data_IF_922072904086
#
_entry.id   IF_922072904086
#
_cell.length_a   1.000
_cell.length_b   1.000
_cell.length_c   1.000
_cell.angle_alpha   90.00
_cell.angle_beta   90.00
_cell.angle_gamma   90.00
#
_symmetry.space_group_name_H-M   'P 1'
#
loop_
_entity.id
_entity.type
_entity.pdbx_description
1 polymer ?
#
# COMPACT_ATOMS: atom_id res chain seq x y z
N UNK A 1 15.20 20.60 5.23
CA UNK A 1 15.26 21.87 4.40
C UNK A 1 14.25 23.01 5.24
N UNK A 2 14.80 24.10 5.45
CA UNK A 2 14.39 25.37 6.41
C UNK A 2 12.80 25.71 5.70
N UNK A 3 11.78 25.62 6.77
CA UNK A 3 10.68 26.21 6.41
C UNK A 3 10.16 27.04 7.74
N UNK A 4 9.43 28.06 7.54
CA UNK A 4 8.48 29.43 8.02
C UNK A 4 7.44 29.25 8.02
N UNK A 5 7.02 29.25 8.91
CA UNK A 5 4.94 29.02 9.13
C UNK A 5 5.05 30.16 9.74
N UNK A 6 4.22 31.04 8.70
CA UNK A 6 3.82 32.44 9.44
C UNK A 6 2.48 32.65 9.69
N UNK A 7 1.88 32.69 11.01
CA UNK A 7 0.43 33.01 11.65
C UNK A 7 0.24 34.95 11.25
N UNK A 8 0.24 34.96 10.25
CA UNK A 8 -0.13 36.61 9.54
C UNK A 8 -1.34 37.38 10.51
N UNK A 9 -1.99 36.68 11.08
CA UNK A 9 -3.28 37.06 11.54
C UNK A 9 -2.34 37.55 13.50
N UNK A 10 -1.45 36.87 13.45
CA UNK A 10 -1.27 37.14 14.85
C UNK A 10 0.50 38.28 14.73
N UNK A 11 1.18 37.75 13.86
CA UNK A 11 2.30 38.31 13.78
C UNK A 11 2.67 38.87 12.11
N UNK A 12 2.84 39.88 11.80
CA UNK A 12 3.56 40.18 10.41
C UNK A 12 4.36 41.08 10.44
N UNK A 13 5.48 40.33 9.81
CA UNK A 13 6.96 40.87 10.03
C UNK A 13 6.95 41.65 8.65
N UNK A 14 7.94 42.51 8.64
CA UNK A 14 7.74 43.91 7.61
C UNK A 14 9.04 43.59 6.07
N UNK A 15 10.10 42.64 6.97
CA UNK A 15 10.94 42.22 5.81
C UNK A 15 11.43 40.81 6.07
N UNK A 16 12.02 40.01 5.44
CA UNK A 16 12.58 38.86 5.73
C UNK A 16 13.79 39.10 4.86
N UNK A 17 14.58 40.19 4.98
CA UNK A 17 15.97 40.47 4.63
C UNK A 17 17.36 39.69 5.07
N UNK A 18 17.04 39.05 5.90
CA UNK A 18 18.29 38.36 6.70
C UNK A 18 18.17 36.75 6.78
N UNK A 19 17.58 36.33 5.75
CA UNK A 19 17.11 34.84 5.30
C UNK A 19 17.40 34.53 4.43
N UNK A 20 17.93 33.09 4.42
CA UNK A 20 18.48 32.55 3.39
C UNK A 20 17.51 32.12 2.12
N UNK A 21 17.59 33.23 0.84
CA UNK A 21 16.09 32.77 0.21
C UNK A 21 16.18 31.29 -0.52
N UNK A 22 17.49 30.79 -0.82
CA UNK A 22 17.76 29.98 -2.11
C UNK A 22 17.02 28.39 -1.06
N UNK A 23 17.16 27.84 0.40
CA UNK A 23 17.09 26.59 0.89
C UNK A 23 15.82 26.63 2.36
N UNK A 24 15.17 27.96 1.56
CA UNK A 24 14.22 28.00 2.66
C UNK A 24 12.49 28.35 1.96
N UNK A 25 11.47 27.43 3.03
CA UNK A 25 10.29 27.57 2.44
C UNK A 25 9.59 28.84 3.08
N UNK A 26 8.96 29.54 2.33
CA UNK A 26 8.08 30.83 3.26
C UNK A 26 6.50 30.08 2.91
N UNK A 27 5.57 29.83 4.10
CA UNK A 27 4.43 29.50 4.52
C UNK A 27 3.55 30.83 4.92
N UNK A 28 3.01 31.75 4.39
CA UNK A 28 2.05 32.71 4.84
C UNK A 28 0.25 32.60 4.97
N UNK A 29 0.38 32.39 6.21
CA UNK A 29 -1.21 32.01 6.52
C UNK A 29 -2.13 33.35 6.80
N UNK A 30 -2.79 33.34 5.73
CA UNK A 30 -3.93 34.65 5.64
C UNK A 30 -5.00 34.18 6.45
N UNK A 31 -5.20 34.97 7.18
CA UNK A 31 -6.57 35.29 7.69
C UNK A 31 -7.82 35.98 6.63
N UNK A 32 -9.01 35.87 6.52
CA UNK A 32 -10.12 36.37 6.33
C UNK A 32 -9.56 38.21 5.86
N UNK A 33 -9.11 38.75 6.73
CA UNK A 33 -9.28 39.93 7.08
C UNK A 33 -7.87 40.88 6.28
N UNK A 34 -7.13 39.41 6.40
CA UNK A 34 -5.61 40.29 6.46
C UNK A 34 -5.53 39.67 4.31
N UNK A 35 -6.34 39.51 4.02
CA UNK A 35 -6.09 39.40 2.08
C UNK A 35 -6.46 39.96 1.80
N UNK A 36 -7.51 41.26 2.05
CA UNK A 36 -7.22 42.68 1.16
C UNK A 36 -6.25 43.26 0.76
N UNK A 37 -4.96 43.46 1.11
CA UNK A 37 -4.16 43.88 1.30
C UNK A 37 -2.51 43.35 2.46
N UNK A 38 -1.42 43.70 1.52
CA UNK A 38 -0.45 43.39 1.91
C UNK A 38 0.58 44.23 1.76
N UNK A 39 1.25 44.54 2.75
CA UNK A 39 2.52 45.62 2.95
C UNK A 39 3.58 45.69 1.50
N UNK A 40 3.80 46.05 1.06
CA UNK A 40 5.12 46.68 -0.31
C UNK A 40 6.29 45.82 0.12
N UNK A 41 7.05 46.23 1.49
CA UNK A 41 8.07 46.14 1.80
C UNK A 41 8.01 44.46 2.38
N UNK A 42 6.89 43.54 2.54
CA UNK A 42 6.75 42.33 2.72
C UNK A 42 6.74 41.53 1.33
N UNK A 43 5.74 42.00 0.47
CA UNK A 43 5.96 41.28 -1.11
C UNK A 43 6.97 41.44 -1.84
N UNK A 44 7.67 42.48 -1.73
CA UNK A 44 9.23 43.12 -2.44
C UNK A 44 10.14 41.64 -1.93
N UNK A 45 10.05 41.23 -0.44
CA UNK A 45 11.19 40.50 0.33
C UNK A 45 10.51 38.90 -0.38
N UNK A 46 9.34 38.52 -0.24
CA UNK A 46 9.10 37.67 -1.01
C UNK A 46 9.18 37.20 -2.51
N UNK A 47 9.41 38.31 -3.26
CA UNK A 47 9.40 38.24 -4.66
C UNK A 47 11.08 37.74 -4.86
N UNK A 48 12.12 37.85 -3.83
CA UNK A 48 13.43 37.52 -3.85
C UNK A 48 13.33 36.09 -3.53
N UNK A 49 12.66 35.28 -2.88
CA UNK A 49 12.46 34.09 -2.81
C UNK A 49 12.15 33.17 -4.34
N UNK A 50 12.62 31.63 -4.40
CA UNK A 50 11.96 30.95 -5.61
C UNK A 50 10.19 31.01 -5.51
N UNK A 51 9.66 30.67 -6.85
CA UNK A 51 8.33 30.83 -6.83
C UNK A 51 7.98 29.51 -6.35
N UNK A 52 8.83 28.64 -6.24
CA UNK A 52 8.41 27.37 -5.63
C UNK A 52 8.42 27.61 -4.01
N UNK A 53 9.41 28.19 -3.62
CA UNK A 53 9.71 28.61 -1.88
C UNK A 53 8.67 29.41 -1.10
N UNK A 54 7.79 29.83 -1.82
CA UNK A 54 6.95 30.82 -1.52
C UNK A 54 5.45 30.63 -1.53
N UNK A 55 5.13 30.19 -0.43
CA UNK A 55 3.28 29.36 -0.21
C UNK A 55 2.37 30.68 0.56
N UNK A 56 2.11 31.19 -0.20
CA UNK A 56 0.87 32.10 0.15
C UNK A 56 -0.44 31.33 0.23
N UNK A 57 -1.07 30.80 1.48
CA UNK A 57 -2.36 30.06 2.14
C UNK A 57 -3.86 31.31 2.57
N UNK A 58 -4.79 30.84 2.17
CA UNK A 58 -5.67 32.05 1.62
C UNK A 58 -6.96 31.34 2.71
N UNK A 59 -7.55 31.44 4.11
CA UNK A 59 -8.73 31.31 4.32
C UNK A 59 -10.05 31.34 3.87
N UNK A 60 -11.15 30.71 3.58
CA UNK A 60 -11.72 31.48 2.87
C UNK A 60 -13.12 31.71 3.76
N UNK A 61 -13.31 31.39 4.59
CA UNK A 61 -14.16 31.81 5.84
C UNK A 61 -13.63 31.79 7.34
N UNK A 62 -14.66 32.96 8.15
CA UNK A 62 -13.86 32.90 9.22
C UNK A 62 -13.99 31.99 10.40
N UNK A 63 -13.48 31.33 11.66
CA UNK A 63 -13.73 31.09 12.40
C UNK A 63 -12.91 31.01 13.67
N UNK A 64 -13.34 30.31 14.52
CA UNK A 64 -12.78 30.63 16.32
C UNK A 64 -11.10 29.47 15.56
N UNK A 65 -10.34 30.16 15.67
CA UNK A 65 -8.84 29.29 16.01
C UNK A 65 -8.49 28.33 14.45
N UNK A 66 -9.18 29.31 13.25
CA UNK A 66 -9.72 28.29 12.30
C UNK A 66 -7.99 28.87 11.39
N UNK A 67 -7.01 29.10 11.76
CA UNK A 67 -5.97 29.85 11.41
C UNK A 67 -4.84 29.17 11.78
N UNK A 68 -5.29 28.65 12.92
CA UNK A 68 -4.31 27.58 13.34
C UNK A 68 -4.32 26.53 12.94
N UNK A 69 -5.72 25.73 12.81
CA UNK A 69 -5.81 24.49 12.44
C UNK A 69 -5.59 24.60 10.51
N UNK A 70 -5.15 25.36 10.31
CA UNK A 70 -4.69 25.32 8.86
C UNK A 70 -3.13 25.47 9.10
N UNK A 71 -2.53 26.50 9.94
CA UNK A 71 -1.27 26.10 9.67
C UNK A 71 -0.55 24.63 10.67
N UNK A 72 -1.28 24.01 12.04
CA UNK A 72 -1.22 22.72 12.21
C UNK A 72 -1.23 21.73 11.59
N UNK A 73 -2.49 21.85 10.21
CA UNK A 73 -2.52 21.24 9.27
C UNK A 73 -1.24 20.71 8.47
N UNK A 74 -0.95 22.02 8.19
CA UNK A 74 0.55 22.19 6.77
C UNK A 74 1.47 21.98 7.52
N UNK A 75 1.60 22.07 8.73
CA UNK A 75 2.91 21.86 9.82
C UNK A 75 3.27 19.95 9.69
N UNK A 76 1.83 19.70 9.76
CA UNK A 76 1.72 17.95 9.82
C UNK A 76 2.20 17.37 8.23
N UNK A 77 1.85 18.14 7.38
CA UNK A 77 2.36 17.76 5.72
C UNK A 77 3.97 17.59 5.56
N UNK A 78 4.40 18.76 6.47
CA UNK A 78 5.77 19.08 6.32
C UNK A 78 6.43 18.28 7.05
N UNK A 79 6.25 17.97 8.02
CA UNK A 79 6.84 16.72 8.84
C UNK A 79 6.46 15.52 8.16
N UNK A 80 5.56 15.14 7.29
CA UNK A 80 5.16 13.77 6.81
C UNK A 80 6.41 13.67 5.81
N UNK A 81 6.74 15.06 4.99
CA UNK A 81 7.11 14.95 3.61
C UNK A 81 8.72 14.94 4.23
N UNK A 82 9.23 15.83 4.90
CA UNK A 82 10.69 16.01 4.86
C UNK A 82 10.79 15.92 6.75
N UNK A 83 11.49 14.56 6.88
CA UNK A 83 11.22 13.94 8.35
C UNK A 83 12.77 15.04 9.07
N UNK A 84 13.33 15.73 8.24
CA UNK A 84 14.84 16.78 8.67
C UNK A 84 14.35 17.53 8.67
N UNK A 85 13.14 18.60 8.59
CA UNK A 85 12.79 19.64 8.59
C UNK A 85 12.94 20.63 9.81
N UNK A 86 13.54 21.95 9.11
CA UNK A 86 13.63 23.06 10.10
C UNK A 86 13.07 23.45 10.22
N UNK A 87 11.89 24.07 11.10
CA UNK A 87 10.90 24.61 11.19
C UNK A 87 10.57 25.52 12.14
N UNK A 88 10.15 27.10 11.83
CA UNK A 88 10.00 28.01 12.68
C UNK A 88 8.78 28.55 12.29
N UNK A 89 7.79 28.39 13.97
CA UNK A 89 6.14 29.13 13.18
C UNK A 89 6.36 30.75 13.83
N UNK A 90 6.14 31.53 13.16
CA UNK A 90 5.88 32.67 13.61
C UNK A 90 4.87 32.78 13.92
N UNK A 91 3.97 32.76 15.58
CA UNK A 91 2.98 32.94 16.22
C UNK A 91 3.50 33.28 17.74
N UNK A 92 2.47 34.56 18.45
CA UNK A 92 2.66 34.60 19.54
C UNK A 92 1.77 33.71 20.36
N UNK A 93 0.79 32.71 19.68
CA UNK A 93 -0.02 31.75 20.52
C UNK A 93 0.55 31.03 21.26
N UNK A 94 0.50 30.75 22.89
CA UNK A 94 1.29 29.59 23.00
C UNK A 94 0.44 28.19 22.73
N UNK A 95 -0.63 28.36 22.01
CA UNK A 95 -1.80 27.37 21.91
C UNK A 95 -0.59 26.26 21.18
N UNK A 96 0.02 26.97 20.96
CA UNK A 96 1.79 26.00 19.82
C UNK A 96 2.27 25.01 20.38
N UNK A 97 2.65 25.45 21.58
CA UNK A 97 3.93 25.10 22.57
C UNK A 97 3.68 23.76 22.61
N UNK A 98 2.15 23.48 22.58
CA UNK A 98 1.94 21.67 22.98
C UNK A 98 2.19 20.99 21.95
N UNK A 99 1.94 21.34 20.63
CA UNK A 99 2.01 21.05 19.00
C UNK A 99 3.86 20.21 19.11
N UNK A 100 4.23 21.84 19.21
CA UNK A 100 5.72 21.53 18.94
C UNK A 100 6.32 20.79 19.72
N UNK A 101 6.06 20.99 21.23
CA UNK A 101 6.74 19.41 22.03
C UNK A 101 6.04 18.26 21.52
N UNK A 102 4.95 18.06 21.36
CA UNK A 102 4.68 16.77 20.58
C UNK A 102 5.46 16.22 19.37
N UNK A 103 5.19 16.72 18.58
CA UNK A 103 5.88 16.68 17.41
C UNK A 103 7.49 16.52 17.30
N UNK A 104 7.99 17.52 17.79
CA UNK A 104 9.67 17.61 18.28
C UNK A 104 9.85 15.66 18.81
N UNK A 105 8.79 15.36 20.23
CA UNK A 105 8.67 14.27 20.75
C UNK A 105 8.94 12.36 20.00
N UNK A 106 7.98 13.35 19.09
CA UNK A 106 8.01 11.80 17.81
C UNK A 106 8.16 11.76 17.19
N UNK A 107 8.89 12.63 16.64
CA UNK A 107 9.78 12.66 15.12
C UNK A 107 11.45 12.23 15.67
N UNK A 108 12.47 12.05 15.56
CA UNK A 108 13.57 11.77 15.73
C UNK A 108 14.73 12.97 15.22
N UNK A 109 14.28 13.87 13.73
CA UNK A 109 14.80 14.59 13.95
C UNK A 109 14.64 15.85 13.07
N UNK A 110 13.31 15.83 12.96
CA UNK A 110 12.66 17.24 12.86
C UNK A 110 12.90 18.36 13.81
N UNK A 111 13.64 19.64 13.74
CA UNK A 111 13.42 20.53 14.90
C UNK A 111 12.62 21.62 14.46
N UNK A 112 11.13 21.39 15.36
CA UNK A 112 10.35 22.48 15.44
C UNK A 112 10.82 23.57 16.47
N UNK A 113 10.50 24.49 16.09
CA UNK A 113 10.55 26.09 17.20
C UNK A 113 9.53 27.12 16.97
N UNK A 114 8.87 27.31 17.92
CA UNK A 114 8.02 28.42 17.61
C UNK A 114 8.48 30.20 18.01
N UNK A 115 8.78 31.23 17.46
CA UNK A 115 8.68 32.06 17.85
C UNK A 115 8.00 33.19 17.73
N UNK A 116 7.73 34.05 19.15
CA UNK A 116 6.98 35.02 18.93
C UNK A 116 7.24 36.49 18.49
N UNK A 117 8.35 36.37 17.87
CA UNK A 117 8.70 37.94 17.28
C UNK A 117 9.63 37.50 15.95
N UNK A 118 9.17 38.40 15.35
CA UNK A 118 9.60 38.35 13.86
C UNK A 118 10.84 38.80 13.56
N UNK A 119 12.05 40.05 14.67
CA UNK A 119 12.84 39.83 14.44
C UNK A 119 13.89 39.02 15.66
N UNK A 120 13.62 37.66 15.70
CA UNK A 120 14.19 36.81 16.50
C UNK A 120 14.22 35.44 15.38
N UNK A 121 13.85 35.85 13.80
CA UNK A 121 14.32 34.96 13.10
C UNK A 121 16.14 34.24 12.95
N UNK A 122 16.70 35.49 12.65
CA UNK A 122 18.13 35.38 12.66
C UNK A 122 18.61 34.33 14.26
N UNK A 123 18.61 34.56 14.86
CA UNK A 123 19.10 33.90 16.18
C UNK A 123 18.82 32.65 16.20
N UNK A 124 18.03 32.11 15.54
CA UNK A 124 17.44 30.75 15.54
C UNK A 124 18.43 29.63 14.67
N UNK A 125 19.01 30.55 13.80
CA UNK A 125 19.47 30.05 12.69
C UNK A 125 20.91 30.05 12.34
N UNK A 126 21.54 31.04 13.07
CA UNK A 126 23.20 30.79 13.04
C UNK A 126 23.84 29.87 14.09
N UNK A 127 23.18 29.69 15.02
CA UNK A 127 23.69 28.30 15.53
C UNK A 127 24.46 27.53 15.01
N UNK A 128 23.62 26.79 14.11
CA UNK A 128 24.22 25.91 13.24
C UNK A 128 25.26 26.06 11.53
N UNK A 129 25.28 27.36 11.41
CA UNK A 129 26.48 27.70 10.55
C UNK A 129 27.62 27.86 11.42
N UNK A 130 27.73 28.17 12.85
CA UNK A 130 28.63 28.63 13.37
C UNK A 130 29.53 27.24 13.70
N UNK A 131 28.56 26.24 14.30
CA UNK A 131 28.75 24.76 14.40
C UNK A 131 29.27 23.99 12.95
N UNK A 132 28.94 24.46 12.10
CA UNK A 132 29.22 23.60 10.68
C UNK A 132 30.39 24.53 9.98
N UNK A 133 31.33 25.72 10.33
CA UNK A 133 31.63 26.70 10.27
C UNK A 133 33.06 26.04 11.24
N UNK A 134 32.77 25.50 12.85
CA UNK A 134 34.07 24.98 12.97
C UNK A 134 34.09 23.40 13.02
N UNK A 135 33.52 22.57 12.33
CA UNK A 135 33.67 21.54 12.14
C UNK A 135 34.34 21.34 10.62
N UNK A 136 33.75 22.16 9.66
CA UNK A 136 34.57 22.28 8.44
C UNK A 136 36.51 22.51 8.69
N UNK A 137 36.51 23.19 9.66
CA UNK A 137 37.63 23.80 9.89
C UNK A 137 38.29 22.93 10.63
N UNK A 138 38.22 22.05 11.20
CA UNK A 138 38.88 20.29 11.78
C UNK A 138 39.13 19.27 10.43
N UNK A 139 37.97 19.45 9.69
CA UNK A 139 38.04 18.59 8.19
C UNK A 139 39.11 18.84 7.57
N UNK A 140 39.66 20.40 7.33
CA UNK A 140 40.62 20.39 5.97
C UNK A 140 41.64 20.49 6.10
N UNK A 141 42.45 19.76 7.58
CA UNK A 141 43.64 19.45 8.20
C UNK A 141 44.13 17.72 7.30
N UNK A 142 43.60 17.37 6.39
CA UNK A 142 44.24 16.18 5.98
C UNK A 142 44.59 16.23 4.40
N UNK A 143 45.62 16.06 4.10
CA UNK A 143 46.24 16.45 2.53
C UNK A 143 46.25 15.38 1.65
N UNK A 144 45.58 15.62 0.59
CA UNK A 144 46.15 14.98 -0.86
C UNK A 144 47.20 13.23 -0.61
N UNK A 145 46.42 12.32 -1.29
CA UNK A 145 46.96 12.38 -3.09
C UNK A 145 46.32 11.44 -4.27
N UNK A 146 46.10 12.38 -4.95
CA UNK A 146 46.00 10.95 -6.68
C UNK A 146 45.17 10.67 -7.19
N UNK A 147 44.90 11.71 -8.78
CA UNK A 147 44.90 11.84 -10.15
C UNK A 147 43.91 11.50 -10.50
N UNK A 148 43.56 12.62 -11.66
CA UNK A 148 42.78 13.09 -12.86
C UNK A 148 43.62 12.40 -13.82
N UNK A 149 43.04 12.16 -14.98
CA UNK A 149 42.96 12.10 -16.54
C UNK A 149 41.83 11.18 -16.87
N UNK A 150 40.71 11.53 -18.20
CA UNK A 150 40.88 12.89 -18.84
C UNK A 150 39.63 12.90 -19.93
N UNK A 151 39.59 14.02 -20.76
CA UNK A 151 38.20 13.99 -21.39
C UNK A 151 38.04 13.38 -22.72
N UNK A 152 36.42 13.34 -23.31
CA UNK A 152 35.98 14.41 -24.21
C UNK A 152 34.72 14.70 -24.60
N UNK A 153 35.08 15.32 -25.53
CA UNK A 153 33.39 15.83 -26.10
C UNK A 153 33.00 15.53 -27.36
N UNK A 154 31.48 15.49 -27.85
CA UNK A 154 31.25 16.62 -28.62
C UNK A 154 29.51 16.81 -28.49
N UNK A 155 29.39 18.37 -28.66
CA UNK A 155 28.20 19.25 -29.63
C UNK A 155 27.99 18.20 -30.49
N UNK A 156 25.95 18.12 -31.03
CA UNK A 156 25.73 19.25 -32.25
C UNK A 156 23.90 19.20 -32.06
N UNK A 157 23.88 20.40 -32.19
CA UNK A 157 22.19 20.76 -31.72
C UNK A 157 21.71 21.30 -32.80
N UNK A 158 20.28 20.99 -33.11
CA UNK A 158 19.01 21.77 -34.13
C UNK A 158 18.46 21.66 -35.40
N UNK A 159 17.05 21.29 -35.55
CA UNK A 159 15.89 21.98 -36.05
C UNK A 159 15.05 21.12 -36.80
N UNK A 160 14.05 21.16 -36.72
CA UNK A 160 12.72 21.16 -36.91
C UNK A 160 11.99 20.67 -37.97
N UNK A 161 10.77 20.79 -37.63
CA UNK A 161 9.32 19.98 -38.44
C UNK A 161 8.47 19.34 -39.19
N UNK A 162 7.48 19.37 -39.49
CA UNK A 162 6.60 18.03 -39.84
C UNK A 162 6.88 15.86 -40.00
N UNK A 163 5.85 16.41 -39.23
CA UNK A 163 4.93 15.11 -38.74
C UNK A 163 4.36 14.85 -37.62
N UNK A 164 3.58 15.58 -37.30
CA UNK A 164 2.53 16.01 -35.93
C UNK A 164 1.30 14.91 -36.44
N UNK A 165 1.24 13.87 -35.80
CA UNK A 165 -0.32 13.56 -35.51
C UNK A 165 -0.44 12.11 -35.24
N UNK A 166 0.59 11.29 -35.22
CA UNK A 166 0.61 10.14 -35.15
C UNK A 166 1.42 8.87 -34.25
N UNK A 167 2.35 9.48 -33.69
CA UNK A 167 3.28 9.34 -32.76
C UNK A 167 3.55 9.73 -31.01
N UNK A 168 2.40 9.89 -30.56
CA UNK A 168 2.42 10.20 -28.89
C UNK A 168 2.20 8.78 -28.34
N UNK A 169 2.42 7.84 -28.91
CA UNK A 169 2.24 6.87 -27.59
C UNK A 169 3.77 5.75 -27.48
N UNK A 170 4.50 6.43 -27.90
CA UNK A 170 5.97 5.44 -27.93
C UNK A 170 6.94 6.65 -27.43
N UNK A 171 6.96 7.32 -27.31
CA UNK A 171 8.39 7.96 -26.47
C UNK A 171 8.80 7.86 -24.89
N UNK A 172 7.68 7.86 -24.25
CA UNK A 172 8.01 7.24 -22.85
C UNK A 172 8.21 5.63 -22.81
N UNK A 173 9.85 5.42 -22.28
CA UNK A 173 10.04 4.68 -22.12
C UNK A 173 9.93 3.39 -21.20
N UNK A 174 9.15 2.09 -21.73
CA UNK A 174 8.88 0.98 -20.56
C UNK A 174 9.95 1.03 -19.55
N UNK A 175 10.93 1.63 -19.63
CA UNK A 175 12.20 1.47 -18.45
C UNK A 175 12.17 2.72 -17.37
N UNK A 176 11.40 3.94 -17.94
CA UNK A 176 11.39 5.31 -17.15
C UNK A 176 10.28 4.58 -16.25
N UNK A 177 9.05 4.13 -17.13
CA UNK A 177 7.91 3.46 -15.94
C UNK A 177 7.99 2.72 -15.00
N UNK A 178 9.30 1.64 -15.07
CA UNK A 178 9.67 0.77 -14.39
C UNK A 178 10.21 1.53 -13.27
N UNK A 179 11.49 2.86 -12.98
CA UNK A 179 12.21 3.06 -12.21
C UNK A 179 11.65 3.99 -11.65
N UNK A 180 10.43 4.65 -12.07
CA UNK A 180 9.14 5.32 -11.59
C UNK A 180 8.00 4.56 -10.45
N UNK A 181 8.33 3.58 -10.77
CA UNK A 181 7.26 2.43 -10.00
C UNK A 181 8.11 2.39 -8.87
N UNK A 182 9.25 1.25 -9.15
CA UNK A 182 10.25 1.20 -8.21
C UNK A 182 10.55 2.47 -7.07
N UNK A 183 10.96 3.70 -7.21
CA UNK A 183 10.54 4.83 -6.30
C UNK A 183 9.37 5.13 -5.92
N UNK A 184 8.60 5.26 -6.59
CA UNK A 184 6.75 5.16 -5.66
C UNK A 184 6.81 4.02 -5.01
N UNK A 185 6.95 2.53 -5.01
CA UNK A 185 7.20 1.29 -4.05
C UNK A 185 7.61 1.78 -2.93
N UNK A 186 8.58 2.33 -2.90
CA UNK A 186 9.23 2.49 -2.03
C UNK A 186 9.01 3.48 -0.82
N UNK A 187 8.38 4.59 -0.99
CA UNK A 187 9.02 5.90 -1.05
C UNK A 187 7.38 6.29 -0.22
N UNK A 188 6.59 5.56 -1.05
CA UNK A 188 4.68 6.08 -0.76
C UNK A 188 4.05 4.83 -0.23
N UNK A 189 4.22 3.83 -0.81
CA UNK A 189 3.63 2.40 -0.56
C UNK A 189 4.09 1.48 0.73
N UNK A 190 5.37 1.34 0.76
CA UNK A 190 6.37 0.98 1.93
C UNK A 190 6.56 1.76 3.31
N UNK A 191 6.28 3.45 2.98
CA UNK A 191 6.03 4.01 3.74
C UNK A 191 5.24 3.93 4.92
N UNK A 192 5.63 3.73 6.41
CA UNK A 192 4.75 3.47 7.33
C UNK A 192 3.44 3.99 7.63
N UNK A 193 3.13 5.04 6.95
CA UNK A 193 2.41 6.39 6.93
C UNK A 193 1.29 6.49 6.42
N UNK A 194 0.50 6.98 6.36
CA UNK A 194 -1.19 7.35 5.81
C UNK A 194 -0.54 7.25 4.35
N UNK A 195 -1.55 6.22 3.77
CA UNK A 195 -1.42 6.02 2.32
C UNK A 195 -2.70 7.01 1.90
N UNK A 196 -3.30 7.54 0.67
CA UNK A 196 -3.71 8.57 0.33
C UNK A 196 -5.04 7.51 -0.15
N UNK A 197 -6.35 8.20 0.38
CA UNK A 197 -7.85 7.28 -0.16
C UNK A 197 -7.92 7.76 -1.25
N UNK A 198 -7.62 8.35 -2.14
CA UNK A 198 -8.29 9.02 -3.58
C UNK A 198 -7.13 9.33 -4.28
N UNK A 199 -7.51 8.47 -5.36
CA UNK A 199 -6.66 8.67 -6.92
C UNK A 199 -5.77 10.14 -7.39
N UNK A 200 -6.90 10.93 -7.06
CA UNK A 200 -6.07 12.55 -7.27
C UNK A 200 -5.12 12.72 -6.76
N UNK A 201 -5.00 12.59 -4.93
CA UNK A 201 -4.99 12.74 -4.05
C UNK A 201 -2.90 12.18 -4.27
N UNK A 202 -3.10 10.47 -4.57
CA UNK A 202 -2.21 9.33 -4.33
C UNK A 202 -1.44 10.34 -5.62
N UNK A 203 -2.23 10.46 -6.78
CA UNK A 203 -1.16 11.08 -7.94
C UNK A 203 -0.21 12.30 -8.02
N UNK A 204 -0.89 13.11 -7.16
CA UNK A 204 -0.76 14.03 -6.71
C UNK A 204 1.06 13.90 -5.61
N UNK A 205 0.52 13.01 -4.80
CA UNK A 205 1.91 12.42 -4.05
C UNK A 205 2.59 11.93 -4.67
N UNK A 206 2.67 11.13 -5.64
CA UNK A 206 4.02 10.56 -6.73
C UNK A 206 4.60 11.92 -7.09
N UNK A 207 3.87 12.07 -7.76
CA UNK A 207 4.35 13.48 -8.45
C UNK A 207 5.80 14.00 -7.23
N UNK A 208 5.02 14.94 -6.02
CA UNK A 208 5.28 15.46 -5.30
C UNK A 208 6.83 14.82 -4.33
N UNK A 209 6.51 13.76 -4.03
CA UNK A 209 7.62 13.37 -3.40
C UNK A 209 8.02 11.75 -3.51
N UNK A 210 7.64 11.36 -5.05
CA UNK A 210 8.56 9.97 -5.15
C UNK A 210 9.03 10.33 -6.15
N UNK A 211 8.58 11.63 -7.29
CA UNK A 211 8.77 11.49 -8.18
C UNK A 211 9.42 13.11 -8.89
N UNK A 212 9.54 13.88 -7.86
CA UNK A 212 9.98 15.25 -8.13
C UNK A 212 11.24 15.38 -8.92
N UNK A 213 12.35 14.72 -9.02
CA UNK A 213 13.49 15.05 -9.71
C UNK A 213 13.37 13.96 -10.69
N UNK A 214 12.88 13.13 -10.87
CA UNK A 214 13.00 11.76 -11.96
C UNK A 214 11.92 12.86 -12.92
N UNK A 215 11.30 13.33 -12.94
CA UNK A 215 9.86 14.47 -13.90
C UNK A 215 10.70 15.35 -13.92
N UNK A 216 11.18 15.56 -13.77
CA UNK A 216 12.13 17.52 -13.65
C UNK A 216 12.23 17.95 -15.69
N UNK A 217 12.05 17.45 -16.19
CA UNK A 217 12.51 17.40 -17.51
C UNK A 217 11.58 16.78 -18.70
N UNK A 218 10.45 16.91 -17.85
CA UNK A 218 9.13 16.17 -18.48
C UNK A 218 8.08 17.77 -18.23
N UNK A 219 7.78 18.05 -19.24
CA UNK A 219 6.32 19.00 -19.05
C UNK A 219 4.96 18.74 -18.35
N UNK A 220 4.56 19.68 -18.20
CA UNK A 220 2.96 19.02 -16.85
C UNK A 220 2.50 17.71 -17.43
N UNK A 221 1.71 17.79 -19.16
CA UNK A 221 1.29 16.92 -19.45
C UNK A 221 1.77 15.37 -19.54
N UNK A 222 3.18 15.58 -19.81
CA UNK A 222 4.00 14.18 -19.62
C UNK A 222 4.18 13.71 -18.77
N UNK A 223 4.23 14.40 -17.36
CA UNK A 223 3.94 14.19 -16.13
C UNK A 223 3.00 13.61 -15.86
N UNK A 224 2.03 13.68 -16.08
CA UNK A 224 0.55 12.85 -15.75
C UNK A 224 0.35 11.92 -16.19
N UNK A 225 0.75 11.86 -17.41
CA UNK A 225 1.01 10.77 -18.38
C UNK A 225 1.82 9.95 -17.71
N UNK A 226 2.98 9.72 -17.30
CA UNK A 226 3.69 9.05 -16.75
C UNK A 226 3.15 8.39 -15.44
N UNK A 227 2.64 9.50 -14.62
CA UNK A 227 2.16 9.39 -12.97
C UNK A 227 1.17 8.19 -13.17
N UNK A 228 0.47 8.43 -14.00
CA UNK A 228 -0.87 7.44 -14.57
C UNK A 228 -0.57 6.41 -15.20
N UNK A 229 0.23 6.19 -15.92
CA UNK A 229 1.13 4.49 -16.37
C UNK A 229 1.55 3.95 -14.98
N UNK A 230 1.90 4.74 -14.35
CA UNK A 230 2.59 4.10 -12.98
C UNK A 230 1.57 3.38 -12.05
N UNK A 231 0.37 4.61 -11.94
CA UNK A 231 -0.92 4.10 -11.11
C UNK A 231 -1.31 2.66 -11.88
N UNK A 232 -1.49 2.92 -13.41
CA UNK A 232 -2.11 1.90 -13.54
C UNK A 232 -1.02 0.51 -13.35
N UNK A 233 -0.03 0.56 -13.38
CA UNK A 233 1.39 -0.50 -12.77
C UNK A 233 0.80 -1.32 -11.75
N UNK A 234 0.37 -0.41 -10.21
CA UNK A 234 -0.27 -0.85 -9.28
C UNK A 234 -1.05 -1.18 -9.11
N UNK A 235 -2.12 -0.89 -9.93
CA UNK A 235 -3.55 -1.70 -10.07
C UNK A 235 -3.42 -2.79 -10.77
N UNK A 236 -2.89 -3.06 -11.79
CA UNK A 236 -2.18 -4.07 -12.49
C UNK A 236 -1.75 -5.39 -11.63
N UNK A 237 -0.61 -5.17 -10.82
CA UNK A 237 0.19 -5.76 -9.76
C UNK A 237 -0.76 -6.19 -8.73
N UNK A 238 -1.81 -5.43 -8.52
CA UNK A 238 -3.36 -6.11 -7.20
C UNK A 238 -2.60 -5.15 -5.92
N UNK A 239 -1.68 -4.54 -5.99
CA UNK A 239 -1.79 -3.66 -5.03
C UNK A 239 -2.13 -2.48 -4.51
N UNK A 240 -2.90 -1.96 -5.45
CA UNK A 240 -3.73 -0.88 -5.53
C UNK A 240 -5.00 -1.27 -6.06
N UNK A 241 -6.56 -1.04 -5.57
CA UNK A 241 -7.81 -1.59 -6.19
C UNK A 241 -8.24 -0.12 -5.87
N UNK A 242 -9.36 0.48 -6.62
CA UNK A 242 -10.42 1.13 -6.94
C UNK A 242 -11.93 0.57 -6.26
N UNK A 243 -12.35 1.30 -5.73
CA UNK A 243 -13.68 0.76 -5.36
C UNK A 243 -14.50 1.86 -5.85
N UNK A 244 -15.15 1.22 -6.89
CA UNK A 244 -16.25 2.51 -8.04
C UNK A 244 -17.42 2.87 -7.55
N UNK A 245 -17.70 2.28 -6.31
CA UNK A 245 -18.91 2.79 -5.42
C UNK A 245 -18.28 4.14 -4.38
N UNK A 246 -17.63 4.04 -3.68
CA UNK A 246 -16.72 4.73 -2.75
C UNK A 246 -16.20 5.76 -3.11
N UNK A 247 -15.45 5.58 -4.51
CA UNK A 247 -14.57 5.80 -5.23
C UNK A 247 -13.11 6.38 -4.35
N UNK A 248 -12.79 5.30 -3.50
CA UNK A 248 -11.72 5.05 -2.47
C UNK A 248 -10.70 4.19 -3.43
N UNK A 249 -9.39 4.42 -2.72
CA UNK A 249 -8.60 3.55 -2.84
C UNK A 249 -8.33 2.02 -1.70
N UNK A 250 -7.98 0.73 -2.19
CA UNK A 250 -7.92 0.11 -1.31
C UNK A 250 -6.31 -0.86 -1.69
N UNK A 251 -5.68 -0.85 -0.35
CA UNK A 251 -4.33 -1.06 -0.50
C UNK A 251 -4.09 -2.63 -0.32
N UNK A 252 -2.63 -3.26 -0.48
CA UNK A 252 -2.84 -4.69 -0.39
C UNK A 252 -1.47 -4.38 -0.38
N UNK A 253 -0.59 -3.62 0.25
CA UNK A 253 0.62 -3.31 0.51
C UNK A 253 1.75 -4.11 2.15
N UNK A 254 0.55 -3.77 2.92
CA UNK A 254 1.00 -4.46 4.02
C UNK A 254 1.28 -6.03 4.18
N UNK A 255 1.72 -6.55 5.06
CA UNK A 255 2.56 -8.17 4.80
C UNK A 255 1.11 -9.10 4.99
N UNK A 256 -0.35 -9.16 5.22
CA UNK A 256 -1.16 -9.84 4.83
C UNK A 256 -1.74 -9.62 3.47
N UNK A 257 -1.73 -8.82 3.16
CA UNK A 257 -2.13 -8.15 1.75
C UNK A 257 -1.38 -8.60 0.75
N UNK A 258 0.02 -8.77 0.84
CA UNK A 258 1.31 -9.41 0.16
C UNK A 258 1.04 -10.78 -0.10
N UNK A 259 0.65 -11.21 1.33
CA UNK A 259 0.56 -12.96 1.16
C UNK A 259 -0.90 -13.05 1.01
N UNK A 260 -1.58 -12.59 0.58
CA UNK A 260 -2.94 -12.81 0.19
C UNK A 260 -2.70 -12.53 -1.46
N UNK A 261 -1.94 -11.91 -1.73
CA UNK A 261 -1.89 -11.45 -3.75
C UNK A 261 -0.99 -13.00 -3.93
N UNK A 262 0.00 -13.24 -3.31
CA UNK A 262 0.87 -14.65 -3.43
C UNK A 262 0.17 -15.62 -3.32
N UNK A 263 -0.75 -15.54 -2.56
CA UNK A 263 -1.53 -16.95 -2.51
C UNK A 263 -2.32 -17.32 -3.43
N UNK A 264 -3.11 -16.04 -4.08
CA UNK A 264 -4.33 -16.03 -4.75
C UNK A 264 -3.54 -16.58 -6.33
N UNK A 265 -2.12 -16.20 -6.32
CA UNK A 265 -0.95 -16.45 -7.95
C UNK A 265 -1.20 -18.02 -7.54
N UNK A 266 -0.71 -18.40 -6.27
CA UNK A 266 -0.57 -19.88 -6.29
C UNK A 266 -1.32 -20.39 -6.51
N UNK A 267 -2.99 -20.55 -6.41
CA UNK A 267 -3.78 -21.19 -6.28
C UNK A 267 -4.32 -21.22 -7.46
N UNK A 268 -4.15 -19.79 -8.38
CA UNK A 268 -4.32 -19.44 -9.95
C UNK A 268 -3.28 -20.48 -10.93
N UNK A 269 -1.96 -20.43 -10.12
CA UNK A 269 -1.23 -20.99 -11.27
C UNK A 269 -1.33 -22.93 -11.45
N UNK A 270 -1.84 -23.40 -9.82
CA UNK A 270 -1.85 -24.61 -10.18
C UNK A 270 -0.54 -25.77 -10.45
N UNK A 271 0.35 -25.60 -9.67
CA UNK A 271 1.78 -25.75 -9.95
C UNK A 271 1.58 -27.48 -9.33
N UNK A 272 2.03 -28.37 -10.32
CA UNK A 272 2.14 -29.89 -9.63
C UNK A 272 3.18 -30.30 -8.92
N UNK A 273 4.49 -29.60 -9.24
CA UNK A 273 5.45 -29.72 -8.08
C UNK A 273 5.76 -28.67 -7.10
N UNK A 274 6.51 -29.11 -6.12
CA UNK A 274 6.92 -28.70 -4.73
C UNK A 274 7.76 -27.21 -5.92
N UNK A 275 9.10 -27.69 -6.61
CA UNK A 275 9.78 -26.71 -7.20
C UNK A 275 9.17 -25.82 -8.47
N UNK A 276 7.79 -26.13 -8.99
CA UNK A 276 7.39 -25.84 -9.82
C UNK A 276 6.56 -24.24 -8.72
N UNK A 277 6.17 -25.07 -7.65
CA UNK A 277 5.28 -23.65 -6.83
C UNK A 277 6.34 -22.33 -5.95
N UNK A 278 7.56 -23.18 -5.50
CA UNK A 278 8.27 -22.67 -5.43
C UNK A 278 8.80 -21.25 -6.27
N UNK A 279 9.07 -21.27 -7.53
CA UNK A 279 9.11 -20.64 -8.22
C UNK A 279 8.11 -19.74 -8.62
N UNK A 280 6.72 -20.41 -8.58
CA UNK A 280 5.66 -19.35 -8.71
C UNK A 280 6.08 -18.05 -7.16
N UNK A 281 6.26 -18.73 -6.06
CA UNK A 281 6.05 -18.07 -4.88
C UNK A 281 7.23 -17.12 -5.26
N UNK A 282 8.65 -17.32 -5.43
CA UNK A 282 9.78 -16.75 -5.55
C UNK A 282 9.66 -15.59 -6.63
N UNK A 283 8.91 -15.71 -8.28
CA UNK A 283 8.95 -14.70 -8.98
C UNK A 283 7.82 -13.75 -8.30
N UNK A 284 6.77 -14.01 -7.29
CA UNK A 284 5.84 -13.30 -6.85
C UNK A 284 6.29 -12.28 -5.98
N UNK A 285 7.16 -12.87 -5.08
CA UNK A 285 8.01 -12.26 -4.11
C UNK A 285 8.82 -10.76 -4.43
N UNK A 286 9.24 -11.75 -5.65
CA UNK A 286 10.32 -10.28 -5.90
C UNK A 286 9.38 -9.32 -6.93
N UNK A 287 8.36 -9.64 -7.98
CA UNK A 287 7.49 -8.82 -8.21
C UNK A 287 7.02 -7.38 -7.19
N UNK A 288 6.73 -8.18 -5.65
CA UNK A 288 6.20 -7.22 -4.35
C UNK A 288 7.58 -6.89 -3.79
N UNK A 289 9.15 -6.76 -4.33
CA UNK A 289 9.81 -6.34 -4.02
C UNK A 289 10.31 -6.99 -2.62
N UNK A 290 9.50 -8.53 -2.05
CA UNK A 290 9.95 -9.09 -0.95
C UNK A 290 11.14 -9.76 -0.76
N UNK A 291 11.85 -10.09 0.37
CA UNK A 291 12.35 -11.20 -0.08
C UNK A 291 12.00 -12.53 -0.26
N UNK A 292 13.09 -12.90 -1.51
CA UNK A 292 12.20 -14.17 -2.01
C UNK A 292 13.53 -15.78 -1.50
N UNK A 293 14.59 -15.48 -0.87
CA UNK A 293 15.31 -16.38 -0.65
C UNK A 293 14.55 -17.74 -0.38
N UNK A 294 15.36 -19.19 -0.29
CA UNK A 294 14.67 -20.36 -0.16
C UNK A 294 14.35 -20.57 1.51
N UNK A 295 14.62 -19.56 2.92
CA UNK A 295 13.51 -19.60 3.46
C UNK A 295 12.60 -18.80 3.78
N UNK A 296 12.23 -17.59 3.03
CA UNK A 296 11.09 -17.00 2.76
C UNK A 296 10.02 -17.98 1.80
N UNK A 297 10.44 -18.24 0.94
CA UNK A 297 9.60 -19.29 0.24
C UNK A 297 9.20 -20.14 0.88
N UNK A 298 9.78 -21.00 1.61
CA UNK A 298 9.70 -22.11 2.87
C UNK A 298 8.68 -21.65 3.59
N UNK A 299 8.54 -20.25 4.33
CA UNK A 299 7.71 -19.91 5.28
C UNK A 299 6.59 -20.05 4.50
N UNK A 300 5.97 -19.29 3.31
CA UNK A 300 5.06 -19.35 2.87
C UNK A 300 4.43 -20.98 2.50
N UNK A 301 5.56 -21.33 1.75
CA UNK A 301 4.64 -22.93 1.67
C UNK A 301 4.06 -23.55 2.65
N UNK A 302 4.82 -23.02 3.89
CA UNK A 302 4.60 -23.73 5.24
C UNK A 302 3.41 -23.11 5.26
N UNK A 303 3.06 -22.01 5.67
CA UNK A 303 1.89 -20.92 5.70
C UNK A 303 0.68 -21.65 5.03
N UNK A 304 0.93 -22.29 4.02
CA UNK A 304 -0.02 -22.23 2.45
C UNK A 304 -0.52 -23.50 3.12
N UNK A 305 0.31 -24.89 3.84
CA UNK A 305 -0.21 -25.87 4.09
C UNK A 305 -0.83 -25.98 5.64
N UNK A 306 -0.46 -24.94 6.01
CA UNK A 306 -1.45 -24.60 7.35
C UNK A 306 -2.58 -24.19 7.03
N UNK A 307 -2.86 -23.46 6.39
CA UNK A 307 -4.04 -23.04 6.15
C UNK A 307 -5.29 -23.89 5.01
N UNK A 308 -4.30 -24.84 4.80
CA UNK A 308 -5.25 -25.50 4.15
C UNK A 308 -5.73 -25.41 2.30
N UNK A 309 -4.53 -24.64 1.96
CA UNK A 309 -4.56 -23.89 0.67
C UNK A 309 -3.99 -24.97 -0.29
N UNK A 310 -3.26 -26.03 0.47
CA UNK A 310 -2.20 -26.54 -0.49
C UNK A 310 -1.81 -28.14 0.14
N UNK A 311 -1.95 -28.83 -0.26
CA UNK A 311 -1.44 -30.73 0.43
C UNK A 311 -0.47 -31.06 -0.32
N UNK A 312 0.68 -31.04 -0.08
CA UNK A 312 2.44 -31.73 -0.82
C UNK A 312 2.14 -33.47 -0.21
N UNK A 313 2.82 -34.46 -1.40
CA UNK A 313 3.07 -35.68 -0.89
C UNK A 313 4.42 -35.59 -1.81
N UNK A 314 5.08 -35.97 -1.01
CA UNK A 314 6.37 -35.93 -1.40
C UNK A 314 7.45 -34.69 -2.45
N UNK A 315 7.21 -34.84 -3.70
CA UNK A 315 7.08 -33.49 -4.93
C UNK A 315 6.24 -32.99 -5.36
N UNK A 316 4.91 -33.85 -4.86
CA UNK A 316 3.82 -33.48 -5.83
C UNK A 316 3.17 -32.52 -4.89
N UNK A 317 2.07 -31.49 -5.74
CA UNK A 317 1.47 -30.35 -5.25
C UNK A 317 0.44 -30.62 -5.29
N UNK A 318 -0.59 -30.37 -4.54
CA UNK A 318 -2.47 -30.37 -4.60
C UNK A 318 -3.26 -29.08 -4.21
N UNK A 319 -4.33 -28.85 -4.55
CA UNK A 319 -4.95 -28.03 -4.17
C UNK A 319 -6.16 -28.52 -4.20
N UNK A 320 -7.19 -27.60 -3.35
CA UNK A 320 -8.49 -27.50 -3.12
C UNK A 320 -9.41 -27.65 -5.06
N UNK A 321 -10.76 -28.25 -5.02
CA UNK A 321 -10.71 -29.29 -4.34
C UNK A 321 -10.04 -30.46 -4.32
N UNK A 322 -9.79 -31.03 -3.10
CA UNK A 322 -9.00 -32.37 -2.90
C UNK A 322 -9.39 -33.24 -3.21
N UNK A 323 -10.43 -33.73 -4.78
CA UNK A 323 -10.54 -35.05 -5.12
C UNK A 323 -9.95 -36.39 -5.08
N UNK A 324 -10.23 -37.58 -5.19
CA UNK A 324 -9.46 -38.77 -4.81
C UNK A 324 -8.83 -38.92 -6.36
N UNK A 325 -7.79 -38.31 -6.42
CA UNK A 325 -6.69 -38.90 -7.73
C UNK A 325 -6.73 -40.54 -7.77
N UNK A 326 -7.34 -41.26 -8.67
CA UNK A 326 -7.19 -42.99 -9.21
C UNK A 326 -5.43 -43.08 -9.25
N UNK A 327 -4.84 -43.70 -8.49
CA UNK A 327 -3.83 -44.38 -8.76
C UNK A 327 -3.95 -44.71 -9.77
N UNK A 328 -2.99 -44.60 -10.89
CA UNK A 328 -2.69 -45.86 -12.02
C UNK A 328 -1.46 -46.52 -11.56
N UNK A 329 -1.96 -47.52 -10.79
CA UNK A 329 -0.68 -48.77 -10.75
C UNK A 329 -0.64 -50.12 -11.75
N UNK A 330 0.47 -49.80 -12.39
CA UNK A 330 0.23 -51.61 -12.93
C UNK A 330 2.11 -51.56 -12.43
N UNK A 331 2.40 -52.27 -12.48
CA UNK A 331 2.44 -54.00 -11.47
C UNK A 331 3.92 -54.25 -10.46
N UNK A 332 3.67 -54.77 -9.06
CA UNK A 332 3.10 -56.04 -8.72
C UNK A 332 2.77 -55.74 -7.43
N UNK A 333 1.79 -56.61 -6.66
CA UNK A 333 1.94 -56.93 -5.79
C UNK A 333 0.22 -56.62 -4.87
N UNK A 334 -0.16 -58.07 -4.90
CA UNK A 334 -1.53 -58.56 -5.04
C UNK A 334 -2.02 -58.63 -3.52
N UNK A 335 -3.50 -57.72 -3.50
CA UNK A 335 -4.46 -58.25 -2.80
C UNK A 335 -4.94 -57.94 -1.29
N UNK A 336 -5.31 -56.54 -1.02
CA UNK A 336 -6.80 -56.23 -0.46
C UNK A 336 -6.29 -56.37 0.94
N UNK A 337 -6.11 -55.24 1.66
CA UNK A 337 -7.45 -54.16 2.52
C UNK A 337 -7.42 -53.05 3.03
N UNK A 338 -8.17 -52.02 3.00
CA UNK A 338 -7.94 -50.71 2.84
C UNK A 338 -7.65 -49.77 3.69
N UNK A 339 -7.13 -48.35 3.26
CA UNK A 339 -6.78 -47.27 3.77
C UNK A 339 -8.01 -46.77 4.90
N UNK A 340 -7.52 -45.85 5.76
CA UNK A 340 -7.86 -44.14 6.08
C UNK A 340 -9.21 -44.25 6.90
N UNK A 341 -9.02 -43.58 7.63
CA UNK A 341 -9.85 -41.90 8.47
C UNK A 341 -9.61 -40.66 8.13
N UNK A 342 -8.83 -40.56 6.99
CA UNK A 342 -9.34 -38.88 6.39
C UNK A 342 -10.95 -39.11 5.92
N UNK A 343 -10.93 -37.34 5.48
CA UNK A 343 -12.25 -37.38 4.67
C UNK A 343 -13.69 -37.88 5.42
N UNK A 344 -14.85 -37.55 5.63
CA UNK A 344 -16.15 -37.96 5.34
C UNK A 344 -16.52 -38.40 4.35
N UNK A 345 -16.91 -39.67 4.06
CA UNK A 345 -17.91 -40.04 2.97
C UNK A 345 -18.79 -39.46 2.83
N UNK A 346 -19.71 -39.68 1.88
CA UNK A 346 -21.04 -38.87 1.37
C UNK A 346 -22.01 -40.07 2.47
N UNK A 347 -22.09 -41.21 2.70
CA UNK A 347 -22.82 -41.35 3.99
C UNK A 347 -22.61 -40.42 5.42
N UNK A 348 -21.34 -39.85 5.77
CA UNK A 348 -21.59 -39.52 6.73
C UNK A 348 -21.66 -37.92 6.84
N UNK A 349 -21.38 -37.12 5.64
CA UNK A 349 -21.96 -36.01 4.99
C UNK A 349 -23.54 -36.19 5.23
N UNK A 350 -23.93 -37.08 4.70
CA UNK A 350 -25.65 -37.17 4.78
C UNK A 350 -26.41 -37.16 6.22
N UNK A 351 -25.86 -38.03 6.91
CA UNK A 351 -25.76 -38.21 8.73
C UNK A 351 -25.57 -36.88 8.64
N UNK A 352 -24.67 -36.26 8.75
CA UNK A 352 -24.51 -34.97 9.38
C UNK A 352 -25.36 -33.77 9.24
N UNK A 353 -25.88 -33.87 7.36
CA UNK A 353 -26.70 -32.89 7.47
C UNK A 353 -28.04 -33.22 7.97
N UNK A 354 -28.65 -34.34 8.85
CA UNK A 354 -29.85 -34.43 9.27
C UNK A 354 -29.46 -34.25 10.91
N UNK A 355 -28.35 -34.13 11.39
CA UNK A 355 -27.92 -34.02 12.95
C UNK A 355 -28.24 -32.79 12.79
N UNK A 356 -27.63 -31.40 11.87
CA UNK A 356 -27.99 -30.24 11.90
C UNK A 356 -28.72 -29.50 11.94
N UNK A 357 -30.37 -30.53 11.55
CA UNK A 357 -31.34 -29.59 11.19
C UNK A 357 -32.13 -30.13 12.35
N UNK A 358 -33.25 -29.01 12.96
CA UNK A 358 -34.13 -29.05 13.98
C UNK A 358 -34.69 -29.90 13.67
N UNK A 359 -35.14 -31.12 15.24
CA UNK A 359 -35.62 -31.98 14.90
C UNK A 359 -37.54 -32.15 14.65
N UNK A 360 -38.01 -30.59 15.22
CA UNK A 360 -39.72 -30.27 14.14
C UNK A 360 -39.45 -29.99 12.58
N UNK A 361 -38.58 -29.98 11.98
CA UNK A 361 -38.29 -30.27 10.66
C UNK A 361 -37.48 -31.03 9.85
N UNK A 362 -37.34 -32.62 10.30
CA UNK A 362 -36.74 -32.95 9.56
C UNK A 362 -37.56 -33.99 8.92
N UNK A 363 -36.90 -34.42 7.77
CA UNK A 363 -38.23 -35.54 6.89
C UNK A 363 -38.76 -36.45 7.45
N UNK A 364 -40.00 -36.98 7.66
CA UNK A 364 -40.85 -37.83 8.50
C UNK A 364 -41.74 -38.65 7.56
N UNK A 365 -41.02 -39.05 6.62
CA UNK A 365 -41.71 -40.04 5.24
C UNK A 365 -40.04 -40.25 4.77
N UNK A 366 -39.88 -41.50 4.35
CA UNK A 366 -38.88 -42.16 3.42
C UNK A 366 -38.98 -41.13 2.01
N UNK A 367 -39.82 -40.74 1.16
CA UNK A 367 -39.66 -39.51 0.26
C UNK A 367 -39.50 -38.78 -0.10
N UNK A 368 -39.58 -37.61 1.16
CA UNK A 368 -39.12 -36.71 1.44
C UNK A 368 -37.46 -36.20 1.87
N UNK A 369 -37.23 -37.61 3.02
CA UNK A 369 -35.57 -37.61 3.19
C UNK A 369 -34.87 -37.79 1.75
N UNK A 370 -35.83 -38.86 0.98
CA UNK A 370 -34.72 -39.11 -0.74
C UNK A 370 -34.78 -37.72 -1.17
N UNK A 371 -36.05 -36.65 -1.00
CA UNK A 371 -35.12 -35.50 -2.35
C UNK A 371 -34.99 -34.49 -1.45
N UNK A 372 -35.22 -34.63 0.11
CA UNK A 372 -33.85 -33.99 0.65
C UNK A 372 -32.69 -34.21 0.38
N UNK A 373 -32.15 -35.23 0.57
CA UNK A 373 -30.46 -35.48 0.32
C UNK A 373 -30.17 -35.66 -0.93
N UNK A 374 -30.87 -35.54 -2.07
CA UNK A 374 -30.93 -35.26 -3.52
C UNK A 374 -31.05 -33.78 -4.20
N UNK A 375 -31.54 -32.78 -2.86
CA UNK A 375 -31.35 -31.73 -3.27
C UNK A 375 -30.08 -30.84 -2.78
N UNK A 376 -29.38 -31.57 -1.42
CA UNK A 376 -28.49 -30.83 -0.55
C UNK A 376 -27.19 -31.66 -1.05
N UNK A 377 -27.18 -33.17 -1.53
CA UNK A 377 -25.94 -33.78 -2.08
C UNK A 377 -26.05 -33.46 -3.38
N UNK A 378 -25.08 -32.49 -4.26
CA UNK A 378 -25.19 -32.03 -5.38
C UNK A 378 -25.31 -33.23 -5.88
N UNK A 379 -26.56 -33.62 -6.95
CA UNK A 379 -26.96 -34.35 -8.32
C UNK A 379 -26.40 -35.64 -8.51
N UNK A 380 -26.17 -36.15 -7.01
CA UNK A 380 -26.39 -37.85 -6.96
C UNK A 380 -27.30 -38.57 -7.28
N UNK A 381 -27.10 -39.62 -8.26
CA UNK A 381 -28.03 -40.41 -8.80
C UNK A 381 -28.79 -41.49 -8.02
N UNK A 382 -30.15 -41.51 -8.25
CA UNK A 382 -31.14 -41.87 -7.41
C UNK A 382 -30.92 -42.84 -7.13
N UNK A 383 -30.09 -43.97 -7.64
CA UNK A 383 -29.68 -45.28 -7.27
C UNK A 383 -28.59 -45.07 -5.66
N UNK A 384 -27.94 -44.34 -5.80
CA UNK A 384 -27.13 -43.82 -5.12
C UNK A 384 -27.81 -43.45 -3.25
N UNK A 385 -28.31 -42.62 -3.65
CA UNK A 385 -29.88 -41.76 -2.61
C UNK A 385 -30.00 -42.90 -2.12
N UNK A 386 -30.71 -44.01 -2.85
CA UNK A 386 -31.70 -45.30 -2.25
C UNK A 386 -30.55 -46.26 -0.98
N UNK A 387 -29.69 -46.57 -1.57
CA UNK A 387 -28.29 -47.04 -1.23
C UNK A 387 -28.13 -46.73 0.34
N UNK A 388 -27.64 -45.19 0.04
CA UNK A 388 -27.47 -44.49 1.83
C UNK A 388 -28.77 -44.46 2.61
N UNK A 389 -30.12 -44.55 2.08
CA UNK A 389 -31.03 -44.32 3.07
C UNK A 389 -31.31 -45.97 3.40
N UNK A 390 -30.92 -47.00 2.49
CA UNK A 390 -30.82 -48.51 3.22
C UNK A 390 -29.60 -48.85 4.20
N UNK A 391 -28.98 -47.87 4.07
CA UNK A 391 -27.10 -47.92 4.48
C UNK A 391 -27.71 -47.56 5.94
N UNK A 392 -28.51 -46.06 6.06
CA UNK A 392 -28.80 -45.39 7.34
C UNK A 392 -29.82 -46.21 8.19
N UNK A 393 -30.83 -46.74 7.33
CA UNK A 393 -31.32 -47.88 8.32
C UNK A 393 -30.86 -48.87 8.88
N UNK A 394 -29.86 -50.15 7.58
CA UNK A 394 -28.95 -50.54 8.40
C UNK A 394 -28.44 -50.62 9.34
N UNK A 395 -27.72 -49.42 9.80
CA UNK A 395 -26.76 -48.68 10.79
C UNK A 395 -27.94 -48.14 11.80
N UNK A 396 -28.72 -48.50 11.73
CA UNK A 396 -29.63 -48.12 12.97
C UNK A 396 -29.88 -46.23 13.17
N UNK A 397 -29.58 -45.35 12.52
CA UNK A 397 -29.73 -43.88 11.89
C UNK A 397 -30.84 -43.28 12.28
N UNK A 398 -31.60 -43.99 11.11
CA UNK A 398 -33.00 -43.73 10.98
C UNK A 398 -34.17 -44.89 11.79
N UNK A 399 -34.58 -45.54 11.94
CA UNK A 399 -36.44 -45.83 11.67
C UNK A 399 -37.50 -45.95 10.88
N UNK A 400 -37.70 -46.52 9.97
CA UNK A 400 -38.94 -46.62 9.06
C UNK A 400 -39.85 -47.31 10.14
N UNK A 401 -40.84 -47.28 10.45
CA UNK A 401 -42.20 -47.46 10.53
C UNK A 401 -42.65 -48.52 9.62
N UNK A 402 -43.66 -49.25 10.09
CA UNK A 402 -44.79 -50.21 8.87
C UNK A 402 -45.66 -49.22 8.24
N UNK A 403 -45.86 -47.69 9.08
CA UNK A 403 -46.60 -46.55 8.08
C UNK A 403 -45.57 -45.54 7.02
N UNK A 404 -44.34 -46.14 6.84
CA UNK A 404 -43.27 -45.46 6.54
C UNK A 404 -43.02 -43.80 7.17
N UNK A 405 -43.80 -44.02 8.19
CA UNK A 405 -43.12 -42.90 9.22
C UNK A 405 -41.36 -42.66 9.33
N UNK A 406 -40.95 -42.11 9.33
CA UNK A 406 -39.52 -42.29 10.11
C UNK A 406 -39.10 -41.50 11.48
N UNK A 407 -38.36 -41.96 12.38
CA UNK A 407 -37.59 -41.81 12.93
C UNK A 407 -36.16 -41.68 13.31
N UNK A 408 -35.62 -40.58 14.27
CA UNK A 408 -34.03 -40.52 14.06
C UNK A 408 -33.92 -40.85 15.79
N UNK A 409 -32.18 -41.97 15.49
CA UNK A 409 -32.10 -42.23 16.83
C UNK A 409 -30.75 -40.84 17.54
N UNK A 410 -30.77 -39.80 16.62
CA UNK A 410 -29.90 -38.61 17.01
C UNK A 410 -30.36 -37.18 17.42
#
# INVERSE_FOLDING_TARGET
MKHILIDYENIQPKSFNDIETNECHIWLFLGVNQQKSLPLELVETLLKFDNKNVHIIRMQHTGKNALDFYLSFYLGKISEIDSQADVCILARDSGYDVLVEHLNSVYDGIDIIRSANANQLSLAYDLDDKIKSDIEKIQLVVQENQNNLCNSSNHVEMKNEYALAQSLEETISKTLIHDCYILVFDTILNSEVFLPNHKANLLSAMKKYALTTTLENFNSAEQDCIVEKVFEKFVKAGLISLDTKTKKLGYKVNSQGLLDLVTDKVLLSKAKTIEGLNNVIKQKLANYRQVNNEEQVSLVVTWLKNQGFIKQDNQIISYPPFDNIKVNTNKVSSDNNEKSKSSATIYQRAVALLKERPISTRPSKKASLTNYLKSNLRNEDAKVIDNLVKQMVSNKIIIISGSNKLSYKF
#
